data_IF_556453501457
#
_entry.id   IF_556453501457
#
_cell.length_a   1.000
_cell.length_b   1.000
_cell.length_c   1.000
_cell.angle_alpha   90.00
_cell.angle_beta   90.00
_cell.angle_gamma   90.00
#
_symmetry.space_group_name_H-M   'P 1'
#
loop_
_entity.id
_entity.type
_entity.pdbx_description
1 polymer ?
#
# COMPACT_ATOMS: atom_id res chain seq x y z
N UNK A 1 27.45 34.50 -11.09
CA UNK A 1 25.92 34.45 -10.37
C UNK A 1 25.10 34.19 -10.95
N UNK A 2 25.02 32.66 -10.77
CA UNK A 2 24.08 31.91 -12.25
C UNK A 2 22.12 32.46 -11.43
N UNK A 3 21.23 32.72 -12.49
CA UNK A 3 19.96 33.07 -11.93
C UNK A 3 19.20 31.74 -11.95
N UNK A 4 19.60 31.30 -10.28
CA UNK A 4 18.36 30.24 -10.06
C UNK A 4 17.47 31.16 -10.35
N UNK A 5 16.43 30.44 -11.49
CA UNK A 5 15.14 30.73 -11.97
C UNK A 5 14.59 29.48 -11.23
N UNK A 6 14.12 29.69 -9.92
CA UNK A 6 13.01 29.08 -8.71
C UNK A 6 11.73 29.63 -9.26
N UNK A 7 11.31 28.82 -9.95
CA UNK A 7 9.97 29.32 -10.59
C UNK A 7 9.11 29.33 -9.24
N UNK A 8 8.36 30.26 -8.73
CA UNK A 8 7.51 30.29 -7.93
C UNK A 8 5.85 29.48 -7.57
N UNK A 9 6.32 28.16 -7.37
CA UNK A 9 5.26 27.27 -7.05
C UNK A 9 4.31 28.26 -6.16
N UNK A 10 2.94 27.92 -6.45
CA UNK A 10 1.59 28.54 -6.21
C UNK A 10 1.14 27.77 -4.48
N UNK A 11 0.89 27.81 -4.03
CA UNK A 11 0.39 27.34 -2.45
C UNK A 11 -0.97 26.03 -3.14
N UNK A 12 -1.44 26.13 -3.90
CA UNK A 12 -2.52 25.69 -4.75
C UNK A 12 -1.51 24.42 -5.47
N UNK A 13 -0.31 24.82 -5.94
CA UNK A 13 0.48 23.46 -7.05
C UNK A 13 1.61 22.80 -5.68
N UNK A 14 1.49 23.04 -4.43
CA UNK A 14 2.19 22.69 -3.72
C UNK A 14 1.85 21.18 -2.71
N UNK A 15 0.52 22.01 -2.41
CA UNK A 15 -0.78 20.92 -2.17
C UNK A 15 -1.15 20.06 -2.97
N UNK A 16 -1.11 20.24 -4.03
CA UNK A 16 -2.03 19.03 -5.57
C UNK A 16 -0.10 18.09 -5.49
N UNK A 17 0.56 18.61 -5.44
CA UNK A 17 1.80 18.05 -5.80
C UNK A 17 2.57 16.46 -4.79
N UNK A 18 1.14 16.35 -3.96
CA UNK A 18 1.22 15.14 -3.14
C UNK A 18 0.88 13.87 -3.47
N UNK A 19 -0.67 14.08 -4.73
CA UNK A 19 -0.39 13.34 -5.07
C UNK A 19 -0.29 13.15 -6.69
N UNK A 20 0.62 12.03 -6.45
CA UNK A 20 1.15 11.29 -7.67
C UNK A 20 2.05 12.65 -8.55
N UNK A 21 1.80 13.41 -7.86
CA UNK A 21 3.08 14.84 -8.62
C UNK A 21 4.67 14.86 -8.08
N UNK A 22 5.13 16.28 -8.25
CA UNK A 22 6.44 16.54 -7.99
C UNK A 22 6.89 16.01 -6.60
N UNK A 23 6.57 16.12 -5.34
CA UNK A 23 6.24 15.28 -3.94
C UNK A 23 5.75 13.96 -3.95
N UNK A 24 4.49 13.29 -4.49
CA UNK A 24 4.48 12.09 -4.08
C UNK A 24 4.52 11.37 -2.72
N UNK A 25 3.81 11.96 -1.64
CA UNK A 25 3.09 11.38 -0.36
C UNK A 25 1.88 11.61 -0.21
N UNK A 26 1.40 9.77 -0.09
CA UNK A 26 0.40 9.40 -0.27
C UNK A 26 -0.25 10.09 1.19
N UNK A 27 0.39 9.87 2.20
CA UNK A 27 -0.20 10.17 3.57
C UNK A 27 -0.55 11.86 3.45
N UNK A 28 0.24 12.88 2.92
CA UNK A 28 -0.57 14.17 2.56
C UNK A 28 -1.61 14.44 1.50
N UNK A 29 -1.58 13.39 0.91
CA UNK A 29 -3.02 13.47 -0.91
C UNK A 29 -4.07 14.63 -0.27
N UNK A 30 -4.23 14.31 0.79
CA UNK A 30 -5.72 15.23 1.48
C UNK A 30 -5.59 16.94 1.10
N UNK A 31 -4.93 17.32 1.51
CA UNK A 31 -4.26 18.67 1.18
C UNK A 31 -4.45 18.99 -0.69
N UNK A 32 -4.92 18.17 -1.41
CA UNK A 32 -5.35 18.61 -2.70
C UNK A 32 -6.49 18.79 -2.88
N UNK A 33 -7.41 18.35 -1.87
CA UNK A 33 -8.86 18.83 -1.55
C UNK A 33 -9.71 19.79 -0.86
N UNK A 34 -8.36 20.20 0.35
CA UNK A 34 -8.50 21.50 0.94
C UNK A 34 -8.39 22.78 -0.21
N UNK A 35 -9.13 23.82 0.56
CA UNK A 35 -9.03 25.16 0.28
C UNK A 35 -7.53 25.46 0.60
N UNK A 36 -7.28 26.87 -0.31
CA UNK A 36 -5.67 27.34 0.35
C UNK A 36 -5.53 27.98 2.13
N UNK A 37 -6.93 28.59 2.28
CA UNK A 37 -7.45 29.01 3.80
C UNK A 37 -7.33 27.14 4.90
N UNK A 38 -7.89 26.76 4.63
CA UNK A 38 -7.85 25.42 5.14
C UNK A 38 -6.62 24.55 5.02
N UNK A 39 -5.32 24.73 3.96
CA UNK A 39 -4.83 23.57 4.33
C UNK A 39 -3.64 25.02 5.14
N UNK A 40 -3.87 25.75 4.89
CA UNK A 40 -2.88 26.94 6.33
C UNK A 40 -3.74 26.68 7.26
N UNK A 41 -4.53 26.49 7.52
CA UNK A 41 -4.77 25.88 9.02
C UNK A 41 -4.18 24.91 9.69
N UNK A 42 -4.21 23.98 8.91
CA UNK A 42 -3.32 22.38 8.97
C UNK A 42 -2.20 22.96 9.36
N UNK A 43 -1.47 23.43 8.48
CA UNK A 43 0.01 24.20 8.96
C UNK A 43 0.38 24.81 10.07
N UNK A 44 -0.72 25.61 10.00
CA UNK A 44 -0.30 26.21 11.68
C UNK A 44 -0.08 25.50 12.64
N UNK A 45 -1.69 24.73 12.69
CA UNK A 45 -1.77 23.96 13.87
C UNK A 45 -0.70 22.97 14.19
N UNK A 46 -0.45 22.31 12.87
CA UNK A 46 0.88 21.44 13.27
C UNK A 46 1.44 21.58 13.64
N UNK A 47 2.32 22.98 13.38
CA UNK A 47 3.71 23.62 13.64
C UNK A 47 3.68 24.12 15.55
N UNK A 48 2.47 23.82 15.50
CA UNK A 48 1.92 24.56 17.30
C UNK A 48 1.90 23.21 17.93
N UNK A 49 1.13 22.44 17.30
CA UNK A 49 1.52 20.91 17.87
C UNK A 49 2.61 19.85 18.06
N UNK A 50 3.32 20.01 17.16
CA UNK A 50 4.66 19.96 16.99
C UNK A 50 5.33 20.83 17.67
N UNK A 51 5.32 22.22 18.55
CA UNK A 51 6.04 22.87 19.37
C UNK A 51 5.78 21.97 20.75
N UNK A 52 4.32 22.16 20.97
CA UNK A 52 3.85 21.46 22.74
C UNK A 52 4.55 19.73 22.10
N UNK A 53 4.66 19.07 21.40
CA UNK A 53 5.25 17.46 21.44
C UNK A 53 6.78 17.16 21.55
N UNK A 54 7.44 18.60 20.86
CA UNK A 54 8.91 19.14 21.51
C UNK A 54 9.42 19.22 23.11
N UNK A 55 8.08 19.58 23.85
CA UNK A 55 8.28 20.21 25.22
C UNK A 55 7.86 18.83 26.40
N UNK A 56 6.76 18.00 25.59
CA UNK A 56 6.27 17.21 26.55
C UNK A 56 6.82 15.71 26.12
N UNK A 57 6.95 15.90 24.87
CA UNK A 57 6.87 14.02 24.05
C UNK A 57 6.02 13.30 23.90
N UNK A 58 4.51 13.67 23.65
CA UNK A 58 3.22 13.96 23.69
C UNK A 58 3.53 13.74 21.82
N UNK A 59 3.40 12.67 20.90
CA UNK A 59 3.44 13.08 19.43
C UNK A 59 2.11 12.86 19.03
N UNK A 60 1.52 12.24 19.63
CA UNK A 60 -0.31 11.65 19.67
C UNK A 60 -1.35 12.63 18.73
N UNK A 61 -1.04 13.75 19.30
CA UNK A 61 -1.39 15.31 18.73
C UNK A 61 -1.26 15.09 17.73
N UNK A 62 -0.01 14.78 17.15
CA UNK A 62 0.38 15.03 15.60
C UNK A 62 -0.18 13.80 14.56
N UNK A 63 -0.42 12.61 15.22
CA UNK A 63 -0.99 11.40 14.24
C UNK A 63 -2.60 12.07 14.38
N UNK A 64 -3.15 12.67 15.55
CA UNK A 64 -4.89 12.62 15.93
C UNK A 64 -5.31 13.95 14.81
N UNK A 65 -3.98 14.87 14.25
CA UNK A 65 -4.43 16.27 13.56
C UNK A 65 -4.27 15.98 12.18
N UNK A 66 -3.37 14.80 11.81
CA UNK A 66 -3.34 14.69 10.35
C UNK A 66 -4.23 13.50 10.41
N UNK A 67 -5.08 12.80 11.14
CA UNK A 67 -5.90 11.96 10.70
C UNK A 67 -7.08 12.87 10.95
N UNK A 68 -7.99 13.89 11.70
CA UNK A 68 -8.92 14.67 11.92
C UNK A 68 -8.92 15.44 10.81
N UNK A 69 -7.76 15.69 9.59
CA UNK A 69 -7.56 16.61 9.00
C UNK A 69 -7.58 15.41 7.57
N UNK A 70 -7.17 14.64 7.18
CA UNK A 70 -7.58 13.69 6.54
C UNK A 70 -9.12 13.16 6.38
N UNK A 71 -9.86 13.33 7.40
CA UNK A 71 -11.51 13.14 7.27
C UNK A 71 -11.99 14.01 6.75
N UNK A 72 -11.37 15.70 7.25
CA UNK A 72 -11.90 16.21 6.56
C UNK A 72 -11.59 16.78 4.90
N UNK A 73 -10.44 16.02 5.04
CA UNK A 73 -10.10 16.90 3.33
C UNK A 73 -11.10 15.10 2.32
N UNK A 74 -11.66 13.98 3.11
CA UNK A 74 -12.46 13.46 2.33
C UNK A 74 -14.02 13.27 2.37
N UNK A 75 -14.29 14.65 3.17
CA UNK A 75 -15.63 14.58 3.52
C UNK A 75 -16.94 14.47 2.44
N UNK A 76 -16.35 14.67 1.00
CA UNK A 76 -16.79 15.32 0.03
C UNK A 76 -16.77 14.51 -0.73
N UNK A 77 -15.75 13.26 -0.58
CA UNK A 77 -15.43 12.27 -1.48
C UNK A 77 -17.06 11.17 -1.52
N UNK A 78 -17.58 11.49 -2.56
CA UNK A 78 -18.55 10.63 -3.03
C UNK A 78 -18.15 8.83 -2.60
N UNK A 79 -18.91 8.18 -2.61
CA UNK A 79 -19.00 6.52 -2.28
C UNK A 79 -19.24 6.18 -3.79
N UNK A 80 -18.01 5.75 -4.46
CA UNK A 80 -18.22 5.66 -5.94
C UNK A 80 -17.87 4.13 -6.14
N UNK A 81 -17.98 3.36 -5.05
CA UNK A 81 -18.25 2.16 -5.00
C UNK A 81 -19.05 1.06 -3.77
N UNK A 82 -20.23 1.77 -3.45
CA UNK A 82 -21.35 1.00 -3.13
C UNK A 82 -21.79 -0.49 -3.19
N UNK A 83 -21.33 -1.57 -2.74
CA UNK A 83 -22.01 -2.32 -3.21
C UNK A 83 -22.99 -3.14 -2.24
N UNK A 84 -24.22 -3.51 -2.66
CA UNK A 84 -25.26 -4.44 -1.58
C UNK A 84 -24.55 -5.86 -0.89
N UNK A 85 -23.83 -6.44 -1.82
CA UNK A 85 -23.30 -8.14 -1.67
C UNK A 85 -21.63 -7.92 -1.57
N UNK A 86 -20.42 -8.67 -0.88
CA UNK A 86 -19.08 -8.43 -0.89
C UNK A 86 -19.17 -9.68 -1.98
N UNK A 87 -18.25 -10.20 -2.63
CA UNK A 87 -17.60 -11.01 -3.17
C UNK A 87 -16.99 -12.21 -2.37
N UNK A 88 -17.74 -12.49 -1.08
CA UNK A 88 -17.44 -13.54 0.03
C UNK A 88 -18.10 -14.86 -0.71
N UNK A 89 -17.06 -15.71 -0.51
CA UNK A 89 -18.01 -17.35 -0.18
C UNK A 89 -17.76 -18.29 0.79
N UNK A 90 -18.70 -18.17 1.89
CA UNK A 90 -18.67 -18.68 3.23
C UNK A 90 -17.80 -19.94 2.85
N UNK A 91 -16.80 -20.18 4.33
CA UNK A 91 -15.65 -21.22 4.54
C UNK A 91 -16.36 -22.09 4.32
N UNK A 92 -16.13 -23.08 4.00
CA UNK A 92 -16.46 -24.62 3.84
C UNK A 92 -16.43 -25.23 5.04
N UNK A 93 -14.90 -24.91 5.77
CA UNK A 93 -14.50 -26.10 7.40
C UNK A 93 -13.87 -24.95 8.22
N UNK A 94 -14.07 -24.58 9.20
CA UNK A 94 -12.98 -23.92 10.67
C UNK A 94 -12.15 -23.25 9.96
N UNK A 95 -11.46 -22.47 9.98
CA UNK A 95 -10.20 -21.48 9.93
C UNK A 95 -9.28 -22.39 10.45
N UNK A 96 -9.35 -23.26 11.76
CA UNK A 96 -8.49 -23.88 12.21
C UNK A 96 -8.17 -25.52 11.43
N UNK A 97 -8.95 -25.70 10.65
CA UNK A 97 -8.97 -26.31 9.52
C UNK A 97 -8.85 -25.96 8.40
N UNK A 98 -8.59 -25.34 7.97
CA UNK A 98 -8.62 -24.38 6.37
C UNK A 98 -7.21 -24.23 6.24
N UNK A 99 -6.75 -24.79 4.65
CA UNK A 99 -5.52 -24.02 3.95
C UNK A 99 -5.48 -22.42 3.85
N UNK A 100 -4.91 -21.45 4.49
CA UNK A 100 -5.05 -20.47 4.10
C UNK A 100 -4.38 -19.52 3.04
N UNK A 101 -4.31 -19.11 1.81
CA UNK A 101 -3.03 -17.99 0.85
C UNK A 101 -3.11 -16.76 1.77
N UNK A 102 -2.26 -16.35 1.54
CA UNK A 102 -1.61 -14.79 1.91
C UNK A 102 -1.60 -14.04 0.58
N UNK A 103 -2.68 -12.72 -0.19
CA UNK A 103 -2.33 -12.16 -1.06
C UNK A 103 -2.29 -10.64 -0.60
N UNK A 104 -0.81 -9.81 -1.09
CA UNK A 104 -0.59 -8.51 -0.71
C UNK A 104 -0.82 -7.53 -2.51
N UNK A 105 -1.49 -6.58 -2.16
CA UNK A 105 -1.41 -5.52 -3.37
C UNK A 105 -0.22 -4.64 -2.86
N UNK A 106 1.04 -5.07 -2.29
CA UNK A 106 1.61 -4.24 -2.07
C UNK A 106 3.14 -4.21 -2.68
N UNK A 107 3.04 -4.88 -3.06
CA UNK A 107 4.74 -4.87 -4.12
C UNK A 107 5.85 -5.18 -3.36
N UNK A 108 5.89 -6.03 -2.44
CA UNK A 108 6.69 -7.06 -1.70
C UNK A 108 7.06 -8.06 -2.64
N UNK A 109 8.70 -8.53 -2.53
CA UNK A 109 9.25 -9.64 -3.39
C UNK A 109 10.35 -10.13 -2.59
N UNK A 110 10.98 -11.00 -2.86
CA UNK A 110 12.28 -11.94 -2.56
C UNK A 110 13.70 -11.05 -2.92
N UNK A 111 14.38 -10.73 -1.59
CA UNK A 111 15.89 -10.29 -2.69
C UNK A 111 16.67 -11.16 -3.38
N UNK A 112 16.68 -10.46 -4.77
CA UNK A 112 17.29 -11.51 -5.80
C UNK A 112 16.17 -11.85 -7.29
N UNK A 113 14.73 -11.93 -6.34
CA UNK A 113 13.51 -12.18 -7.40
C UNK A 113 12.72 -10.95 -7.15
N UNK A 114 13.27 -9.71 -8.47
CA UNK A 114 13.09 -8.62 -8.26
C UNK A 114 12.04 -8.89 -10.19
N UNK A 115 10.57 -8.69 -9.44
CA UNK A 115 9.96 -9.00 -10.64
C UNK A 115 9.77 -8.07 -12.04
N UNK A 116 10.66 -7.35 -11.81
CA UNK A 116 11.51 -6.51 -13.23
C UNK A 116 10.33 -5.95 -14.24
N UNK A 117 9.39 -4.68 -13.36
CA UNK A 117 8.02 -4.27 -13.89
C UNK A 117 8.74 -3.66 -15.08
N UNK A 118 8.28 -3.14 -16.17
CA UNK A 118 8.20 -3.25 -17.52
C UNK A 118 9.33 -3.82 -18.53
N UNK A 119 9.99 -4.36 -18.02
CA UNK A 119 11.52 -4.83 -18.16
C UNK A 119 12.87 -4.25 -17.37
N UNK A 120 12.49 -3.77 -16.42
CA UNK A 120 13.25 -3.07 -15.79
C UNK A 120 14.26 -3.76 -15.27
N UNK A 121 15.63 -4.00 -14.63
CA UNK A 121 16.28 -4.93 -13.92
C UNK A 121 16.59 -3.51 -12.71
N UNK A 122 16.45 -3.59 -11.40
CA UNK A 122 16.96 -3.53 -10.13
C UNK A 122 16.31 -1.70 -10.13
N UNK A 123 14.92 -1.62 -11.08
CA UNK A 123 14.46 -0.42 -11.12
C UNK A 123 14.31 1.12 -9.72
N UNK A 124 14.71 0.64 -8.36
CA UNK A 124 14.73 1.31 -7.24
C UNK A 124 13.61 1.76 -7.09
N UNK A 125 12.86 2.45 -5.72
CA UNK A 125 11.79 3.06 -5.78
C UNK A 125 11.74 4.57 -6.65
N UNK A 126 12.08 5.42 -6.36
CA UNK A 126 12.49 7.09 -7.08
C UNK A 126 11.51 6.58 -8.62
N UNK A 127 12.36 5.93 -9.55
CA UNK A 127 12.14 5.57 -10.97
C UNK A 127 10.02 5.15 -10.46
N UNK A 128 10.11 3.82 -9.52
CA UNK A 128 8.40 3.65 -9.69
C UNK A 128 7.57 4.47 -9.13
N UNK A 129 8.10 5.71 -8.59
CA UNK A 129 7.11 6.46 -8.45
C UNK A 129 7.00 7.31 -9.20
N UNK A 130 8.04 7.45 -10.26
CA UNK A 130 7.90 8.62 -11.35
C UNK A 130 7.51 7.96 -12.58
N UNK A 131 7.19 7.11 -12.78
CA UNK A 131 6.45 6.08 -13.65
C UNK A 131 5.14 5.60 -12.84
N UNK A 132 4.42 5.79 -11.89
CA UNK A 132 3.25 5.54 -11.36
C UNK A 132 2.42 5.69 -13.30
N UNK A 133 1.90 6.65 -13.52
CA UNK A 133 1.07 6.33 -14.96
C UNK A 133 1.42 5.14 -16.09
N UNK A 134 2.60 4.96 -15.99
CA UNK A 134 3.08 3.13 -16.48
C UNK A 134 2.41 2.22 -15.92
N UNK A 135 2.65 2.31 -14.40
CA UNK A 135 2.25 1.63 -13.81
C UNK A 135 0.72 0.73 -13.98
N UNK A 136 -0.05 2.14 -13.49
CA UNK A 136 -1.50 1.93 -13.82
C UNK A 136 -1.78 0.99 -15.31
N UNK A 137 -0.89 0.86 -16.38
CA UNK A 137 -1.35 0.70 -17.76
C UNK A 137 -0.81 -0.95 -17.59
N UNK A 138 -0.10 -1.10 -16.51
CA UNK A 138 1.00 -2.43 -17.07
C UNK A 138 0.10 -3.74 -16.29
N UNK A 139 0.33 -5.10 -16.82
CA UNK A 139 -0.11 -6.28 -16.55
C UNK A 139 0.20 -6.93 -15.53
N UNK A 140 -0.20 -6.77 -14.17
CA UNK A 140 0.02 -7.35 -12.60
C UNK A 140 1.02 -8.50 -12.97
N UNK A 141 2.40 -8.47 -11.94
CA UNK A 141 3.14 -9.92 -11.76
C UNK A 141 2.58 -10.13 -10.39
N UNK A 142 2.98 -11.46 -10.29
CA UNK A 142 2.79 -12.26 -9.41
C UNK A 142 4.24 -12.19 -8.96
N UNK A 143 5.13 -11.65 -7.87
CA UNK A 143 5.59 -12.22 -7.12
C UNK A 143 5.58 -13.44 -5.99
N UNK A 144 6.25 -14.19 -5.64
CA UNK A 144 6.10 -15.35 -5.12
C UNK A 144 7.22 -15.74 -3.84
N UNK A 145 6.33 -15.42 -2.63
CA UNK A 145 7.18 -15.75 -1.61
C UNK A 145 7.23 -16.57 -0.57
N UNK A 146 8.38 -17.27 -0.70
CA UNK A 146 8.07 -18.66 0.11
C UNK A 146 7.48 -17.92 2.04
N UNK A 147 6.87 -18.93 2.17
CA UNK A 147 6.55 -18.49 3.66
C UNK A 147 7.89 -18.39 5.23
N UNK A 148 8.79 -18.78 4.96
CA UNK A 148 9.96 -19.46 5.64
C UNK A 148 11.10 -17.90 5.44
N UNK A 149 10.67 -17.01 4.15
CA UNK A 149 11.87 -16.08 3.95
C UNK A 149 11.85 -15.11 5.18
N UNK A 150 13.05 -14.67 5.25
CA UNK A 150 13.44 -13.84 6.60
C UNK A 150 12.94 -12.60 6.43
N UNK A 151 12.47 -12.00 7.06
CA UNK A 151 12.23 -10.58 6.99
C UNK A 151 13.16 -9.72 6.02
N UNK A 152 14.17 -9.16 6.56
CA UNK A 152 15.81 -8.78 5.82
C UNK A 152 15.63 -9.09 4.89
N UNK A 153 15.46 -10.56 4.08
CA UNK A 153 15.69 -10.96 2.88
C UNK A 153 14.40 -10.14 2.08
N UNK A 154 12.79 -9.61 2.61
CA UNK A 154 11.85 -8.83 1.67
C UNK A 154 12.51 -7.95 1.62
N UNK A 155 11.82 -7.52 -0.21
CA UNK A 155 12.10 -6.67 -0.79
C UNK A 155 10.61 -6.01 -1.09
N UNK A 156 10.41 -4.57 -1.35
CA UNK A 156 9.53 -3.87 -1.77
C UNK A 156 9.85 -2.93 -2.92
N UNK A 157 8.54 -2.83 -3.57
CA UNK A 157 8.57 -1.70 -5.23
C UNK A 157 7.23 -1.11 -5.18
N UNK A 158 6.95 0.09 -4.77
CA UNK A 158 5.47 0.78 -5.20
C UNK A 158 5.36 2.01 -5.19
N UNK A 159 5.01 2.38 -6.99
CA UNK A 159 4.93 3.61 -6.99
C UNK A 159 4.20 4.59 -6.52
N UNK A 160 2.97 3.65 -5.78
CA UNK A 160 1.36 4.11 -5.44
C UNK A 160 1.50 4.42 -3.83
N UNK A 161 2.42 4.11 -3.29
CA UNK A 161 2.42 4.40 -1.62
C UNK A 161 3.62 4.56 -1.05
N UNK A 162 3.81 5.38 0.13
CA UNK A 162 4.68 5.45 0.99
C UNK A 162 5.62 3.99 1.65
N UNK A 163 6.55 3.33 0.86
CA UNK A 163 7.29 2.18 1.05
C UNK A 163 8.09 2.26 2.52
N UNK A 164 8.32 3.43 3.13
CA UNK A 164 8.97 3.60 4.61
C UNK A 164 8.67 2.10 5.44
N UNK A 165 7.34 2.41 5.88
CA UNK A 165 6.57 1.62 7.00
C UNK A 165 6.64 0.01 6.70
N UNK A 166 6.26 -0.34 5.55
CA UNK A 166 6.54 -1.25 5.01
C UNK A 166 7.69 -2.28 5.26
N UNK A 167 8.64 -1.06 4.44
CA UNK A 167 10.66 -1.34 5.17
C UNK A 167 10.80 -2.04 6.15
N UNK A 168 10.02 -0.86 6.98
CA UNK A 168 10.85 -1.01 8.41
C UNK A 168 9.92 -2.36 9.14
N UNK A 169 8.85 -2.46 9.01
CA UNK A 169 8.03 -3.65 9.49
C UNK A 169 7.09 -4.46 7.89
N UNK A 170 7.88 -5.59 7.78
CA UNK A 170 6.80 -5.61 6.74
C UNK A 170 5.43 -6.43 6.77
N UNK A 171 5.29 -6.82 8.29
CA UNK A 171 3.68 -7.57 9.00
C UNK A 171 2.79 -6.29 8.55
N UNK A 172 2.91 -5.12 8.51
CA UNK A 172 1.83 -4.23 8.06
C UNK A 172 1.14 -4.09 6.63
N UNK A 173 2.05 -5.04 6.02
CA UNK A 173 1.13 -5.03 4.38
C UNK A 173 1.56 -6.09 3.87
N UNK A 174 2.58 -7.08 4.57
CA UNK A 174 2.85 -8.96 4.04
C UNK A 174 2.56 -9.20 5.69
N UNK A 175 1.70 -9.90 6.15
CA UNK A 175 1.93 -10.16 7.49
C UNK A 175 1.94 -11.16 7.81
N UNK A 176 2.93 -12.39 7.02
CA UNK A 176 3.53 -13.61 6.99
C UNK A 176 3.97 -14.07 8.31
N UNK A 177 4.91 -13.39 9.11
CA UNK A 177 4.89 -13.59 10.74
C UNK A 177 4.37 -13.89 11.18
N UNK A 178 3.29 -13.07 11.35
CA UNK A 178 1.97 -13.09 11.94
C UNK A 178 1.14 -14.21 11.56
N UNK A 179 0.75 -14.73 10.46
CA UNK A 179 0.43 -15.41 10.37
C UNK A 179 0.86 -17.45 10.17
N UNK A 180 2.20 -17.07 10.45
CA UNK A 180 3.30 -18.58 10.92
C UNK A 180 2.60 -18.42 12.69
N UNK A 181 2.88 -17.51 13.47
CA UNK A 181 2.43 -17.20 14.83
C UNK A 181 1.08 -18.05 14.85
N UNK A 182 0.20 -17.87 13.98
CA UNK A 182 -1.40 -18.16 13.82
C UNK A 182 -1.18 -19.75 13.75
N UNK A 183 -0.94 -19.61 12.95
CA UNK A 183 -0.51 -21.08 12.27
C UNK A 183 0.36 -22.32 13.25
N UNK A 184 1.22 -21.69 13.83
CA UNK A 184 1.70 -22.31 15.36
C UNK A 184 1.04 -22.49 16.32
N UNK A 185 -0.24 -21.32 16.64
CA UNK A 185 -1.31 -21.35 17.96
C UNK A 185 -2.14 -22.36 17.49
N UNK A 186 -2.39 -22.97 16.20
CA UNK A 186 -3.83 -23.84 15.74
C UNK A 186 -5.05 -22.84 15.53
N UNK A 187 -4.79 -21.76 15.43
CA UNK A 187 -6.04 -20.57 14.74
C UNK A 187 -6.13 -21.01 13.44
N UNK A 188 -5.43 -20.74 12.52
CA UNK A 188 -5.23 -21.46 10.89
C UNK A 188 -5.13 -22.62 11.01
N UNK A 189 -5.62 -23.45 9.89
CA UNK A 189 -5.04 -24.82 9.90
C UNK A 189 -3.67 -25.26 9.18
N UNK A 190 -3.17 -24.06 8.16
CA UNK A 190 -2.25 -24.22 7.28
C UNK A 190 -2.28 -22.77 6.40
N UNK A 191 -1.20 -22.08 6.61
CA UNK A 191 -0.21 -21.08 5.82
C UNK A 191 0.52 -21.48 4.86
N UNK A 192 -0.29 -21.88 3.28
CA UNK A 192 0.34 -21.89 1.78
C UNK A 192 1.90 -21.64 2.09
N UNK A 193 2.84 -22.45 1.30
CA UNK A 193 3.75 -22.53 1.25
C UNK A 193 4.44 -21.49 0.53
N UNK A 194 3.97 -20.77 0.12
CA UNK A 194 4.39 -19.44 -0.84
C UNK A 194 3.20 -18.45 0.06
N UNK A 195 3.71 -16.65 0.40
CA UNK A 195 2.74 -15.86 0.04
C UNK A 195 2.87 -15.80 -1.36
N UNK A 196 1.70 -14.64 -1.32
CA UNK A 196 2.31 -13.72 -3.05
C UNK A 196 1.51 -12.21 -2.69
N UNK A 197 2.39 -11.57 -3.49
CA UNK A 197 2.58 -9.87 -3.64
C UNK A 197 1.95 -9.92 -5.22
N UNK A 198 1.62 -8.32 -5.78
CA UNK A 198 1.85 -7.62 -6.63
C UNK A 198 2.19 -6.14 -6.24
N UNK A 199 2.25 -5.58 -7.61
CA UNK A 199 2.19 -4.04 -6.96
C UNK A 199 0.61 -3.63 -7.11
N UNK A 200 -0.28 -2.95 -6.70
CA UNK A 200 -1.62 -2.72 -6.55
C UNK A 200 -1.94 -1.80 -7.65
N UNK A 201 -0.79 -0.59 -7.66
CA UNK A 201 -1.17 -0.21 -8.89
C UNK A 201 -0.94 -0.71 -10.09
N UNK A 202 -1.81 -0.95 -11.05
CA UNK A 202 -1.95 -1.77 -11.79
C UNK A 202 -2.82 -1.43 -12.44
N UNK A 203 -3.05 -2.23 -14.38
CA UNK A 203 -3.94 -1.87 -15.15
C UNK A 203 -5.15 -3.35 -14.66
N UNK A 204 -6.33 -2.40 -14.13
CA UNK A 204 -7.27 -2.94 -13.05
C UNK A 204 -8.24 -3.52 -14.45
N UNK A 205 -8.42 -3.84 -15.49
CA UNK A 205 -8.89 -3.68 -16.38
C UNK A 205 -8.51 -5.52 -17.25
N UNK A 206 -6.99 -5.63 -16.77
CA UNK A 206 -6.13 -7.01 -16.88
C UNK A 206 -5.95 -7.62 -16.15
N UNK A 207 -6.25 -7.16 -14.39
CA UNK A 207 -6.24 -7.74 -13.33
C UNK A 207 -7.60 -8.50 -13.24
N UNK A 208 -8.84 -7.71 -13.51
CA UNK A 208 -10.41 -8.41 -13.38
C UNK A 208 -10.21 -9.34 -14.68
N UNK A 209 -9.42 -9.27 -16.09
CA UNK A 209 -10.03 -10.14 -17.15
C UNK A 209 -8.98 -11.45 -17.47
N UNK A 210 -8.18 -10.85 -17.02
CA UNK A 210 -6.59 -11.92 -17.35
C UNK A 210 -5.85 -12.30 -15.99
N UNK A 211 -5.23 -12.22 -15.20
CA UNK A 211 -4.27 -12.18 -13.98
C UNK A 211 -4.71 -12.59 -12.80
N UNK A 212 -5.91 -11.99 -12.43
CA UNK A 212 -7.42 -12.71 -11.74
C UNK A 212 -7.07 -13.88 -12.04
N UNK A 213 -8.09 -14.28 -13.14
CA UNK A 213 -8.42 -15.45 -13.51
C UNK A 213 -6.55 -16.69 -13.30
N UNK A 214 -6.13 -16.34 -14.25
CA UNK A 214 -4.40 -16.71 -13.98
C UNK A 214 -4.26 -17.49 -12.49
N UNK A 215 -4.49 -16.48 -11.46
CA UNK A 215 -4.21 -16.34 -10.00
C UNK A 215 -4.74 -17.70 -9.35
N UNK A 216 -6.51 -17.42 -9.59
CA UNK A 216 -7.27 -18.12 -8.84
C UNK A 216 -7.62 -19.66 -9.41
N UNK A 217 -6.84 -19.97 -10.82
CA UNK A 217 -6.17 -21.24 -11.10
C UNK A 217 -5.00 -21.55 -10.75
N UNK A 218 -4.48 -21.16 -10.12
CA UNK A 218 -2.76 -21.37 -9.67
C UNK A 218 -3.27 -21.91 -8.44
N UNK A 219 -4.28 -21.15 -7.31
CA UNK A 219 -4.73 -20.99 -6.35
C UNK A 219 -5.81 -22.24 -6.02
N UNK A 220 -6.65 -22.90 -7.19
CA UNK A 220 -7.44 -23.90 -6.95
C UNK A 220 -6.70 -25.64 -7.02
N UNK A 221 -5.85 -24.82 -8.03
CA UNK A 221 -4.61 -25.84 -8.15
C UNK A 221 -3.84 -26.61 -6.80
N UNK A 222 -3.41 -25.59 -6.05
CA UNK A 222 -2.73 -25.80 -4.56
C UNK A 222 -4.35 -26.24 -3.69
N UNK A 223 -5.40 -26.57 -4.15
CA UNK A 223 -6.39 -27.01 -2.92
C UNK A 223 -5.90 -25.96 -2.09
N UNK A 224 -6.46 -24.66 -2.09
CA UNK A 224 -6.75 -23.33 -1.13
C UNK A 224 -8.25 -23.10 -0.66
N UNK A 225 -8.10 -23.13 0.72
CA UNK A 225 -9.57 -23.11 1.16
C UNK A 225 -9.96 -22.07 1.24
N UNK A 226 -8.98 -20.73 1.32
CA UNK A 226 -8.93 -19.37 1.93
C UNK A 226 -7.97 -18.66 1.69
N UNK A 227 -8.13 -17.29 1.32
CA UNK A 227 -7.41 -15.98 0.79
C UNK A 227 -7.34 -14.99 1.78
N UNK A 228 -6.20 -14.80 2.59
CA UNK A 228 -6.40 -13.01 3.23
C UNK A 228 -5.78 -12.51 1.74
N UNK A 229 -6.71 -11.11 1.57
CA UNK A 229 -5.87 -10.12 0.93
C UNK A 229 -6.11 -8.84 1.72
N UNK A 230 -4.80 -8.18 1.23
CA UNK A 230 -4.12 -7.28 2.15
C UNK A 230 -3.78 -6.33 1.33
N UNK A 231 -4.89 -4.98 1.18
CA UNK A 231 -4.66 -4.16 0.40
C UNK A 231 -3.06 -2.82 0.75
N UNK A 232 -3.35 -2.23 0.20
CA UNK A 232 -2.74 -0.84 0.55
C UNK A 232 -2.86 -0.15 -0.79
#
# INVERSE_FOLDING_TARGET
MDNDNFEKESFEAFKKSFFYGSRTDMNFKFLANLSDEEAGEFFQDLLWKLGDAADDGNFERITDHVHDWQIRGYADEKEHFAYTEGPFTPLKKPVSESRLALLASSGHFVEGDDPEPFGVKNMTQEEAMKRIFEFLKEKPKLSHIPKNTPENKLRVRHGGYDIRGVQADPNTALPITRLLELEKDGIIGQLTPEAYSFTGACAQTRLLKQTGPEWVTLFKAQEIDAALLVPV
#
